data_IF_677847441795
#
_entry.id   IF_677847441795
#
_cell.length_a   1.000
_cell.length_b   1.000
_cell.length_c   1.000
_cell.angle_alpha   90.00
_cell.angle_beta   90.00
_cell.angle_gamma   90.00
#
_symmetry.space_group_name_H-M   'P 1'
#
loop_
_entity.id
_entity.type
_entity.pdbx_description
1 polymer ?
#
# COMPACT_ATOMS: atom_id res chain seq x y z
N UNK A 1 6.03 -7.64 21.40
CA UNK A 1 5.39 -6.90 20.45
C UNK A 1 6.35 -5.43 20.86
N UNK A 2 6.58 -4.85 19.47
CA UNK A 2 7.19 -3.37 19.68
C UNK A 2 7.00 -2.53 18.33
N UNK A 3 6.80 -1.40 18.27
CA UNK A 3 6.26 -0.76 16.92
C UNK A 3 7.31 0.26 17.11
N UNK A 4 7.49 0.72 15.49
CA UNK A 4 8.37 1.37 15.14
C UNK A 4 7.94 2.49 14.01
N UNK A 5 8.06 4.02 14.43
CA UNK A 5 7.53 4.82 13.64
C UNK A 5 8.41 5.86 12.48
N UNK A 6 7.97 5.80 11.33
CA UNK A 6 8.78 6.62 10.38
C UNK A 6 7.82 7.15 9.66
N UNK A 7 8.39 8.40 8.73
CA UNK A 7 7.86 9.01 7.94
C UNK A 7 6.79 8.61 7.03
N UNK A 8 5.40 8.28 7.10
CA UNK A 8 3.89 7.10 6.71
C UNK A 8 4.12 6.06 6.95
N UNK A 9 4.93 5.86 7.54
CA UNK A 9 5.23 4.17 7.95
C UNK A 9 4.52 4.19 9.21
N UNK A 10 3.73 2.92 10.36
CA UNK A 10 3.95 2.70 11.45
C UNK A 10 4.08 1.21 11.39
N UNK A 11 5.18 0.48 11.68
CA UNK A 11 5.70 -0.76 12.02
C UNK A 11 5.35 -1.84 12.82
N UNK A 12 4.25 -2.28 12.82
CA UNK A 12 3.89 -3.07 14.32
C UNK A 12 4.85 -4.90 14.03
N UNK A 13 5.52 -5.31 15.08
CA UNK A 13 5.93 -6.52 15.22
C UNK A 13 5.68 -7.42 16.34
N UNK A 14 4.87 -8.42 16.06
CA UNK A 14 4.22 -9.27 16.58
C UNK A 14 4.53 -10.74 16.22
N UNK A 15 3.68 -11.20 16.88
CA UNK A 15 3.98 -12.52 17.01
C UNK A 15 2.53 -13.31 17.38
N UNK A 16 2.22 -14.31 16.43
CA UNK A 16 1.43 -15.65 16.34
C UNK A 16 0.97 -16.45 17.67
N UNK A 17 0.14 -15.55 18.59
CA UNK A 17 0.04 -16.73 20.01
C UNK A 17 -0.14 -18.36 19.82
N UNK A 18 -0.78 -18.75 18.81
CA UNK A 18 -0.50 -19.89 18.52
C UNK A 18 0.29 -21.01 18.44
N UNK A 19 0.73 -20.18 17.43
CA UNK A 19 2.25 -20.92 16.50
C UNK A 19 3.20 -20.70 16.89
N UNK A 20 3.27 -18.95 17.73
CA UNK A 20 5.15 -18.67 17.85
C UNK A 20 5.34 -18.01 16.54
N UNK A 21 4.81 -18.08 15.43
CA UNK A 21 5.09 -17.69 14.26
C UNK A 21 5.78 -15.56 13.90
N UNK A 22 6.41 -15.13 13.97
CA UNK A 22 6.67 -13.91 13.88
C UNK A 22 6.34 -13.20 12.51
N UNK A 23 5.64 -11.81 12.72
CA UNK A 23 5.01 -11.45 11.44
C UNK A 23 5.25 -9.53 11.58
N UNK A 24 5.38 -9.11 10.77
CA UNK A 24 5.43 -7.42 10.51
C UNK A 24 3.94 -7.12 10.20
N UNK A 25 3.57 -5.70 10.29
CA UNK A 25 2.97 -5.42 9.34
C UNK A 25 3.28 -3.89 9.17
N UNK A 26 3.10 -3.23 8.14
CA UNK A 26 3.27 -1.55 7.85
C UNK A 26 1.98 -1.55 7.73
N UNK A 27 1.61 -0.25 8.62
CA UNK A 27 0.45 0.74 8.60
C UNK A 27 1.01 1.70 7.94
N UNK A 28 0.85 1.95 6.13
CA UNK A 28 0.98 2.96 5.31
C UNK A 28 0.10 3.80 5.38
N UNK A 29 0.39 5.24 5.29
CA UNK A 29 0.12 6.65 4.77
C UNK A 29 0.51 7.09 3.55
N UNK A 30 0.24 6.99 2.39
CA UNK A 30 1.85 7.45 1.53
C UNK A 30 1.29 8.40 0.94
N UNK A 31 2.37 9.51 0.92
CA UNK A 31 1.66 10.57 0.09
C UNK A 31 1.42 10.99 -1.46
N UNK A 32 0.49 12.04 -1.16
CA UNK A 32 -0.16 12.15 -2.71
C UNK A 32 0.91 12.87 -4.09
N UNK A 33 1.98 13.46 -3.79
CA UNK A 33 2.94 13.52 -4.32
C UNK A 33 3.68 12.18 -4.88
N UNK A 34 3.80 12.38 -6.30
CA UNK A 34 4.89 10.98 -7.36
C UNK A 34 6.30 11.12 -6.61
N UNK A 35 6.73 11.79 -6.47
CA UNK A 35 8.42 12.01 -6.02
C UNK A 35 8.41 10.92 -4.67
N UNK A 36 7.44 12.00 -3.74
CA UNK A 36 7.57 11.14 -2.16
C UNK A 36 7.39 10.04 -2.00
N UNK A 37 6.13 9.70 -2.92
CA UNK A 37 5.32 8.00 -3.29
C UNK A 37 6.49 7.20 -3.58
N UNK A 38 7.35 7.37 -4.54
CA UNK A 38 8.41 6.47 -5.22
C UNK A 38 9.58 6.04 -3.59
N UNK A 39 9.79 7.62 -2.96
CA UNK A 39 10.67 7.09 -2.15
C UNK A 39 10.61 6.56 -1.16
N UNK A 40 9.03 6.84 -0.46
CA UNK A 40 8.53 5.71 0.48
C UNK A 40 8.54 4.22 -0.25
N UNK A 41 7.82 3.81 -1.38
CA UNK A 41 8.27 2.54 -2.16
C UNK A 41 9.64 2.07 -1.97
N UNK A 42 10.59 2.98 -2.55
CA UNK A 42 11.96 2.37 -2.57
C UNK A 42 12.75 2.19 -1.10
N UNK A 43 12.35 2.91 -0.06
CA UNK A 43 12.47 3.02 1.32
C UNK A 43 11.40 1.41 2.50
N UNK A 44 10.41 1.37 1.64
CA UNK A 44 9.55 0.21 2.25
C UNK A 44 10.35 -1.03 1.33
N UNK A 45 10.81 -1.50 0.13
CA UNK A 45 11.51 -2.44 -0.22
C UNK A 45 12.81 -3.00 0.43
N UNK A 46 13.50 -1.98 0.66
CA UNK A 46 14.76 -1.97 1.22
C UNK A 46 14.57 -2.87 2.74
N UNK A 47 12.94 -2.13 3.19
CA UNK A 47 13.29 -2.61 5.09
C UNK A 47 12.40 -3.89 4.87
N UNK A 48 11.57 -4.28 4.06
CA UNK A 48 11.47 -5.74 3.89
C UNK A 48 12.07 -6.51 2.81
N UNK A 49 12.85 -6.38 2.23
CA UNK A 49 13.95 -7.49 2.06
C UNK A 49 15.02 -7.41 3.54
N UNK A 50 15.58 -6.56 4.02
CA UNK A 50 16.11 -6.54 5.16
C UNK A 50 15.35 -7.64 6.35
N UNK A 51 14.18 -7.54 5.96
CA UNK A 51 13.21 -8.23 6.94
C UNK A 51 13.50 -9.89 6.89
N UNK A 52 14.02 -9.91 5.04
CA UNK A 52 14.67 -11.57 4.74
C UNK A 52 13.17 -12.92 4.58
N UNK A 53 13.21 -13.55 5.60
CA UNK A 53 12.66 -14.69 5.62
C UNK A 53 10.85 -14.43 6.76
N UNK A 54 11.14 -13.50 7.02
CA UNK A 54 10.00 -12.72 8.37
C UNK A 54 8.09 -12.50 7.19
N UNK A 55 7.41 -13.02 7.83
CA UNK A 55 6.06 -12.66 7.14
C UNK A 55 5.48 -11.09 7.38
N UNK A 56 5.47 -10.37 6.31
CA UNK A 56 5.66 -9.10 5.85
C UNK A 56 3.54 -9.21 5.55
N UNK A 57 3.09 -8.17 6.08
CA UNK A 57 1.94 -7.84 6.07
C UNK A 57 1.68 -6.13 5.32
N UNK A 58 1.83 -5.39 4.29
CA UNK A 58 1.38 -4.41 3.79
C UNK A 58 0.11 -3.27 3.91
N UNK A 59 -0.57 -2.74 4.85
CA UNK A 59 -1.92 -2.43 4.44
C UNK A 59 -2.12 -0.73 4.66
N UNK A 60 -2.88 0.14 4.85
CA UNK A 60 -3.20 1.11 5.08
C UNK A 60 -3.92 2.00 3.66
N UNK A 61 -3.16 3.29 3.46
CA UNK A 61 -3.70 4.41 2.46
C UNK A 61 -2.63 4.11 1.63
N UNK A 62 -2.43 3.87 0.19
CA UNK A 62 -1.15 3.59 -0.51
C UNK A 62 -1.41 5.04 -1.72
N UNK A 63 -2.84 5.59 -1.66
CA UNK A 63 -2.77 7.09 -2.19
C UNK A 63 -2.50 6.40 -3.95
N UNK A 64 -2.20 5.28 -4.22
CA UNK A 64 -2.46 4.84 -5.43
C UNK A 64 -3.33 3.68 -5.86
N UNK A 65 -3.49 3.45 -6.98
CA UNK A 65 -4.40 2.51 -7.79
C UNK A 65 -3.38 1.29 -8.00
N UNK A 66 -4.22 -0.41 -8.04
CA UNK A 66 -3.54 -1.04 -9.38
C UNK A 66 -3.63 -1.14 -10.05
N UNK A 67 -4.90 -0.84 -10.56
CA UNK A 67 -5.46 -0.92 -11.68
C UNK A 67 -5.86 0.18 -12.07
N UNK A 68 -6.01 0.63 -13.52
CA UNK A 68 -6.94 1.44 -14.07
C UNK A 68 -8.31 1.54 -13.62
N UNK A 69 -8.61 0.55 -13.79
CA UNK A 69 -10.27 0.13 -13.71
C UNK A 69 -10.61 0.84 -11.80
N UNK A 70 -9.79 0.70 -10.98
CA UNK A 70 -9.68 1.18 -9.67
C UNK A 70 -10.16 2.13 -9.27
N UNK A 71 -9.91 2.94 -10.18
CA UNK A 71 -10.17 4.75 -10.81
C UNK A 71 -10.86 5.22 -11.66
N UNK A 72 -12.34 5.63 -10.74
CA UNK A 72 -13.18 6.33 -11.72
C UNK A 72 -13.31 7.86 -11.65
N UNK A 73 -13.08 8.80 -12.55
CA UNK A 73 -12.56 9.70 -12.90
C UNK A 73 -13.63 10.67 -13.68
N UNK A 74 -14.13 11.94 -13.67
CA UNK A 74 -14.83 13.13 -14.72
C UNK A 74 -13.95 13.44 -15.44
N UNK A 75 -12.33 13.72 -15.12
CA UNK A 75 -11.43 14.12 -16.28
C UNK A 75 -10.60 12.93 -16.83
N UNK A 76 -11.15 12.67 -17.80
CA UNK A 76 -10.29 11.87 -18.89
C UNK A 76 -8.97 12.30 -19.50
N UNK A 77 -8.29 13.28 -18.56
CA UNK A 77 -6.94 13.92 -19.84
C UNK A 77 -6.00 13.67 -18.93
N UNK A 78 -5.48 12.80 -17.81
CA UNK A 78 -4.53 12.50 -17.63
C UNK A 78 -4.48 11.55 -16.52
N UNK A 79 -4.36 10.15 -16.88
CA UNK A 79 -3.72 9.05 -15.85
C UNK A 79 -2.85 9.02 -15.06
N UNK A 80 -2.78 9.41 -13.98
CA UNK A 80 -1.43 9.56 -13.18
C UNK A 80 -0.85 7.24 -13.66
N UNK A 81 0.23 7.86 -13.63
CA UNK A 81 1.53 6.43 -14.20
C UNK A 81 1.96 6.03 -12.64
N UNK A 82 1.46 6.22 -11.39
CA UNK A 82 1.46 5.78 -10.05
C UNK A 82 1.57 4.36 -10.18
N UNK A 83 0.47 4.05 -10.74
CA UNK A 83 0.06 2.48 -10.48
C UNK A 83 1.17 1.77 -11.16
N UNK A 84 2.26 1.83 -12.00
CA UNK A 84 3.70 1.25 -12.44
C UNK A 84 3.98 1.15 -11.37
N UNK A 85 4.44 2.58 -10.96
CA UNK A 85 5.31 2.31 -9.65
C UNK A 85 5.02 1.55 -8.31
N UNK A 86 3.39 1.57 -7.99
CA UNK A 86 3.30 0.22 -7.18
C UNK A 86 3.10 -0.72 -7.41
N UNK A 87 2.70 -0.97 -8.85
CA UNK A 87 2.99 -2.38 -9.21
C UNK A 87 4.14 -3.22 -9.17
N UNK A 88 5.17 -2.24 -9.27
CA UNK A 88 6.41 -2.49 -9.24
C UNK A 88 7.17 -2.60 -7.81
N UNK A 89 6.60 -2.32 -6.78
CA UNK A 89 7.05 -2.05 -5.76
C UNK A 89 6.43 -3.93 -5.19
N UNK A 90 5.28 -3.54 -5.37
CA UNK A 90 4.67 -5.00 -5.00
C UNK A 90 5.09 -6.50 -5.68
N UNK A 91 6.06 -6.04 -6.57
CA UNK A 91 6.10 -6.99 -7.59
C UNK A 91 7.32 -7.80 -7.20
N UNK A 92 8.94 -6.64 -6.99
CA UNK A 92 9.98 -6.50 -6.60
C UNK A 92 10.11 -7.14 -5.26
N UNK A 93 9.00 -6.96 -4.64
CA UNK A 93 8.68 -7.38 -2.93
C UNK A 93 8.09 -8.74 -2.79
N UNK A 94 7.91 -9.47 -4.07
CA UNK A 94 6.89 -10.37 -4.41
C UNK A 94 5.41 -10.32 -3.20
N UNK A 95 4.89 -9.32 -3.35
CA UNK A 95 4.00 -8.82 -2.59
C UNK A 95 2.31 -9.51 -3.08
N UNK A 96 1.35 -9.85 -2.46
CA UNK A 96 0.13 -10.27 -2.34
C UNK A 96 -0.96 -9.08 -2.60
N UNK A 97 -1.59 -8.91 -3.25
CA UNK A 97 -2.91 -8.28 -2.77
C UNK A 97 -4.10 -8.91 -2.49
N UNK A 98 -4.73 -8.65 -1.74
CA UNK A 98 -5.85 -9.75 -1.10
C UNK A 98 -6.72 -9.00 -1.61
N UNK A 99 -7.64 -9.99 -1.59
CA UNK A 99 -9.29 -9.80 -2.21
C UNK A 99 -9.93 -8.81 -1.75
N UNK A 100 -10.49 -7.68 -1.80
CA UNK A 100 -11.90 -7.01 -1.55
C UNK A 100 -12.67 -8.07 -0.79
N UNK A 101 -13.54 -7.88 0.11
CA UNK A 101 -14.31 -9.14 0.40
C UNK A 101 -16.05 -8.39 -0.30
N UNK A 102 -16.62 -6.68 0.00
CA UNK A 102 -17.82 -6.39 -0.45
C UNK A 102 -17.82 -5.12 -1.16
N UNK A 103 -16.55 -4.33 -1.44
CA UNK A 103 -16.65 -2.94 -2.15
C UNK A 103 -15.59 -2.82 -3.23
N UNK A 104 -16.07 -2.44 -4.18
CA UNK A 104 -14.62 -2.12 -5.49
C UNK A 104 -13.90 -0.91 -5.09
N UNK A 105 -14.20 0.47 -4.36
CA UNK A 105 -13.96 1.41 -3.80
C UNK A 105 -13.65 1.63 -2.08
N UNK A 106 -12.75 2.76 -2.30
CA UNK A 106 -12.60 2.96 -0.65
C UNK A 106 -12.60 4.14 -0.37
N UNK A 107 -12.45 4.72 -1.35
CA UNK A 107 -12.26 6.57 -1.56
C UNK A 107 -13.56 6.98 -2.16
N UNK A 108 -14.03 8.08 -1.74
CA UNK A 108 -14.91 8.63 -3.01
C UNK A 108 -15.05 10.28 -3.18
N UNK A 109 -14.69 10.93 -3.92
CA UNK A 109 -14.76 12.54 -3.73
C UNK A 109 -16.57 12.99 -3.44
N UNK A 110 -16.58 13.98 -2.70
CA UNK A 110 -17.99 14.65 -2.55
C UNK A 110 -18.90 14.84 -3.45
N UNK A 111 -18.33 14.71 -4.94
CA UNK A 111 -18.79 15.10 -6.24
C UNK A 111 -19.60 14.37 -6.37
N UNK A 112 -19.47 12.62 -5.65
CA UNK A 112 -20.47 11.19 -5.80
C UNK A 112 -20.28 10.76 -7.19
N UNK A 113 -18.74 11.45 -8.08
CA UNK A 113 -18.83 11.03 -9.40
C UNK A 113 -17.11 10.21 -9.78
N UNK A 114 -16.20 10.68 -8.68
CA UNK A 114 -14.98 10.19 -8.61
C UNK A 114 -14.88 9.10 -7.37
N UNK A 115 -14.58 8.04 -7.89
CA UNK A 115 -13.68 7.00 -6.52
C UNK A 115 -12.55 6.70 -6.84
N UNK A 116 -12.14 5.63 -6.13
CA UNK A 116 -10.84 4.72 -6.03
C UNK A 116 -10.73 3.83 -5.13
N UNK A 117 -10.17 2.85 -5.14
CA UNK A 117 -9.11 2.08 -4.45
C UNK A 117 -8.08 2.22 -4.13
N UNK A 118 -7.89 2.68 -2.62
CA UNK A 118 -6.94 3.40 -2.33
C UNK A 118 -5.88 2.41 -1.54
N UNK A 119 -7.19 1.58 -0.67
CA UNK A 119 -6.73 0.42 0.36
C UNK A 119 -6.30 -0.71 -0.18
#
# INVERSE_FOLDING_TARGET
>A
WSSESYDHVLWCHGRFIKSGVEFSVANVYAPCDPGAKQELWDSLSVRIQALGMARVCVCGDFNAVRRIEERRSVRDGLRSLDYISFNRFIDDNALIDLPLSDRKYTWFKGNGLSMSRLD
#
